data_IF_451620856105
#
_entry.id   IF_451620856105
#
_cell.length_a   1.000
_cell.length_b   1.000
_cell.length_c   1.000
_cell.angle_alpha   90.00
_cell.angle_beta   90.00
_cell.angle_gamma   90.00
#
_symmetry.space_group_name_H-M   'P 1'
#
loop_
_entity.id
_entity.type
_entity.pdbx_description
1 polymer ?
#
# COMPACT_ATOMS: atom_id res chain seq x y z
N UNK A 1 -62.75 -39.24 25.66
CA UNK A 1 -62.11 -37.73 25.55
C UNK A 1 -60.75 -37.21 26.12
N UNK A 2 -59.52 -38.14 25.11
CA UNK A 2 -58.68 -36.95 25.37
C UNK A 2 -57.30 -37.82 24.27
N UNK A 3 -57.00 -36.10 23.44
CA UNK A 3 -56.37 -36.64 22.54
C UNK A 3 -54.91 -36.61 22.80
N UNK A 4 -54.09 -37.54 21.92
CA UNK A 4 -52.58 -37.04 22.53
C UNK A 4 -51.63 -37.24 20.45
N UNK A 5 -51.59 -36.39 19.72
CA UNK A 5 -50.47 -36.18 19.49
C UNK A 5 -49.53 -37.44 18.28
N UNK A 6 -49.24 -37.36 17.31
CA UNK A 6 -48.35 -38.32 16.02
C UNK A 6 -47.26 -36.80 16.61
N UNK A 7 -46.34 -37.73 16.50
CA UNK A 7 -44.73 -36.49 16.59
C UNK A 7 -44.18 -37.00 14.93
N UNK A 8 -44.70 -35.93 14.13
CA UNK A 8 -44.01 -35.86 13.11
C UNK A 8 -42.24 -35.29 13.45
N UNK A 9 -41.44 -36.06 12.83
CA UNK A 9 -39.89 -35.48 12.71
C UNK A 9 -39.33 -34.99 11.93
N UNK A 10 -39.68 -33.74 11.96
CA UNK A 10 -38.96 -32.93 10.71
C UNK A 10 -37.39 -32.80 11.18
N UNK A 11 -36.36 -33.42 10.43
CA UNK A 11 -35.01 -33.54 10.66
C UNK A 11 -34.41 -31.79 9.66
N UNK A 12 -33.94 -31.31 10.73
CA UNK A 12 -33.58 -30.19 10.30
C UNK A 12 -31.92 -30.34 10.09
N UNK A 13 -31.50 -30.75 8.77
CA UNK A 13 -30.11 -30.47 8.24
C UNK A 13 -29.83 -28.92 8.66
N UNK A 14 -28.96 -28.98 9.00
CA UNK A 14 -27.98 -27.57 9.11
C UNK A 14 -26.77 -27.86 8.07
N UNK A 15 -26.98 -26.91 6.94
CA UNK A 15 -25.57 -27.02 6.26
C UNK A 15 -25.01 -25.98 6.53
N UNK A 16 -24.08 -26.41 7.82
CA UNK A 16 -22.85 -25.30 7.61
C UNK A 16 -22.32 -24.75 6.59
N UNK A 17 -22.08 -23.57 5.90
CA UNK A 17 -21.27 -23.01 5.49
C UNK A 17 -20.02 -22.81 5.34
N UNK A 18 -18.94 -23.80 5.15
CA UNK A 18 -17.57 -23.14 5.61
C UNK A 18 -17.18 -21.99 4.98
N UNK A 19 -17.33 -21.00 5.11
CA UNK A 19 -16.92 -20.08 4.64
C UNK A 19 -15.40 -20.01 4.42
N UNK A 20 -14.85 -20.18 3.08
CA UNK A 20 -13.13 -20.33 2.63
C UNK A 20 -13.06 -18.84 2.10
N UNK A 21 -12.43 -17.88 3.02
CA UNK A 21 -12.43 -17.10 3.15
C UNK A 21 -10.78 -16.92 1.93
N UNK A 22 -10.83 -16.48 0.68
CA UNK A 22 -9.56 -16.50 0.07
C UNK A 22 -9.30 -14.94 -0.10
N UNK A 23 -8.00 -14.93 0.71
CA UNK A 23 -7.06 -13.85 0.23
C UNK A 23 -6.83 -13.14 -0.82
N UNK A 24 -7.47 -12.11 -0.73
CA UNK A 24 -7.94 -11.16 -2.15
C UNK A 24 -5.35 -10.95 -2.53
N UNK A 25 -5.90 -11.17 -3.63
CA UNK A 25 -4.15 -10.92 -4.31
C UNK A 25 -4.38 -9.44 -4.57
N UNK A 26 -3.00 -8.72 -4.50
CA UNK A 26 -2.84 -7.18 -4.67
C UNK A 26 -3.39 -6.93 -5.95
N UNK A 27 -3.04 -7.29 -7.19
CA UNK A 27 -3.81 -6.66 -8.17
C UNK A 27 -5.28 -6.82 -8.34
N UNK A 28 -6.26 -8.02 -8.09
CA UNK A 28 -7.46 -8.04 -7.26
C UNK A 28 -7.76 -6.46 -6.82
N UNK A 29 -7.06 -6.66 -5.50
CA UNK A 29 -7.43 -5.42 -4.26
C UNK A 29 -7.25 -4.41 -5.21
N UNK A 30 -6.53 -3.50 -6.12
CA UNK A 30 -6.36 -2.53 -6.66
C UNK A 30 -7.23 -2.14 -8.13
N UNK A 31 -7.44 -3.21 -8.57
CA UNK A 31 -8.31 -3.21 -10.14
C UNK A 31 -10.10 -2.81 -9.44
N UNK A 32 -10.36 -2.77 -8.37
CA UNK A 32 -11.61 -2.36 -7.96
C UNK A 32 -11.29 -0.30 -7.92
N UNK A 33 -10.18 0.38 -7.97
CA UNK A 33 -10.40 1.31 -8.03
C UNK A 33 -9.92 1.98 -9.24
N UNK A 34 -10.54 2.78 -10.53
CA UNK A 34 -10.66 3.11 -11.85
C UNK A 34 -9.30 4.13 -11.90
N UNK A 35 -9.15 5.23 -10.73
CA UNK A 35 -7.93 5.61 -10.76
C UNK A 35 -6.45 4.99 -10.65
N UNK A 36 -6.56 3.79 -10.70
CA UNK A 36 -5.37 2.89 -10.55
C UNK A 36 -5.06 2.02 -11.85
N UNK A 37 -6.32 2.57 -12.47
CA UNK A 37 -5.86 1.00 -14.10
C UNK A 37 -4.72 1.57 -14.35
N UNK A 38 -4.12 2.67 -14.99
CA UNK A 38 -2.87 2.88 -15.64
C UNK A 38 -1.43 1.71 -14.79
N UNK A 39 -1.52 1.71 -13.46
CA UNK A 39 -0.78 1.12 -12.39
C UNK A 39 -0.96 -0.34 -12.85
N UNK A 40 -2.55 -1.10 -12.54
CA UNK A 40 -3.33 -2.33 -13.05
C UNK A 40 -2.47 -2.61 -13.95
N UNK A 41 -2.42 -2.02 -15.66
CA UNK A 41 -2.73 -2.46 -16.86
C UNK A 41 -1.30 -2.39 -16.53
N UNK A 42 0.18 -1.50 -16.54
CA UNK A 42 1.39 -1.88 -16.04
C UNK A 42 1.83 -3.11 -15.41
N UNK A 43 1.48 -3.41 -14.40
CA UNK A 43 1.59 -4.61 -13.16
C UNK A 43 1.42 -5.56 -14.08
N UNK A 44 -0.20 -5.79 -14.37
CA UNK A 44 -0.36 -6.94 -16.03
C UNK A 44 0.46 -7.19 -16.49
N UNK A 45 0.66 -6.50 -17.33
CA UNK A 45 1.63 -6.53 -18.89
C UNK A 45 3.33 -6.89 -18.27
N UNK A 46 3.44 -6.53 -17.13
CA UNK A 46 4.70 -7.25 -16.49
C UNK A 46 4.95 -8.15 -15.18
N UNK A 47 4.37 -9.53 -15.17
CA UNK A 47 4.09 -9.94 -14.02
C UNK A 47 5.40 -10.58 -13.28
N UNK A 48 6.36 -10.44 -14.24
CA UNK A 48 7.66 -10.88 -13.65
C UNK A 48 8.44 -9.85 -12.86
N UNK A 49 7.94 -8.10 -12.89
CA UNK A 49 8.03 -7.59 -11.49
C UNK A 49 6.83 -7.61 -10.62
N UNK A 50 5.46 -7.54 -11.14
CA UNK A 50 4.46 -8.23 -10.08
C UNK A 50 4.92 -9.23 -9.11
N UNK A 51 5.25 -9.86 -9.78
CA UNK A 51 6.14 -11.30 -9.64
C UNK A 51 7.17 -10.89 -7.68
N UNK A 52 8.29 -10.13 -8.22
CA UNK A 52 9.50 -9.95 -7.43
C UNK A 52 9.16 -8.93 -6.60
N UNK A 53 8.17 -8.24 -6.70
CA UNK A 53 7.69 -6.64 -6.21
C UNK A 53 6.83 -7.15 -4.69
N UNK A 54 5.72 -7.68 -5.08
CA UNK A 54 4.34 -7.96 -4.61
C UNK A 54 3.80 -9.17 -4.30
N UNK A 55 4.59 -10.32 -4.66
CA UNK A 55 4.12 -11.65 -4.23
C UNK A 55 5.37 -11.78 -2.81
N UNK A 56 4.46 -11.48 -1.82
CA UNK A 56 4.25 -12.43 -0.83
C UNK A 56 5.81 -12.86 -0.71
N UNK A 57 6.65 -12.13 0.39
CA UNK A 57 7.50 -13.15 1.25
C UNK A 57 6.11 -13.24 2.19
N UNK A 58 5.67 -14.18 1.77
CA UNK A 58 4.90 -15.23 2.73
C UNK A 58 5.67 -15.98 3.53
N UNK A 59 6.72 -16.36 3.78
CA UNK A 59 7.75 -16.25 4.71
C UNK A 59 8.21 -15.64 5.48
N UNK A 60 8.41 -14.76 5.29
CA UNK A 60 9.00 -13.14 6.43
C UNK A 60 7.21 -12.59 6.62
N UNK A 61 7.28 -12.95 8.19
CA UNK A 61 6.25 -12.05 9.04
C UNK A 61 6.18 -10.79 8.90
N UNK A 62 6.06 -10.02 7.59
CA UNK A 62 6.49 -8.69 7.14
C UNK A 62 5.38 -8.54 6.61
N UNK A 63 4.40 -7.42 6.82
CA UNK A 63 3.65 -7.04 5.56
C UNK A 63 3.68 -5.26 5.36
N UNK A 64 3.59 -5.06 4.36
CA UNK A 64 4.12 -3.93 3.69
C UNK A 64 3.16 -3.05 3.30
N UNK A 65 3.68 -1.83 2.82
CA UNK A 65 2.68 -0.88 2.70
C UNK A 65 3.26 -0.26 1.34
N UNK A 66 1.69 -0.76 0.19
CA UNK A 66 2.49 -0.33 -1.33
C UNK A 66 1.84 0.94 -1.31
N UNK A 67 3.03 2.06 -1.95
CA UNK A 67 2.33 3.37 -2.10
C UNK A 67 1.81 3.34 -3.69
N UNK A 68 0.46 3.35 -4.35
CA UNK A 68 -0.06 3.25 -5.67
C UNK A 68 -0.07 4.51 -6.47
N UNK A 69 1.04 4.73 -7.38
CA UNK A 69 0.51 6.14 -8.25
C UNK A 69 -1.05 5.72 -8.97
N UNK A 70 -1.61 7.20 -9.23
CA UNK A 70 -2.56 7.45 -9.28
C UNK A 70 -2.71 7.56 -11.12
N UNK A 71 -3.39 7.70 -11.85
CA UNK A 71 -3.46 7.80 -13.49
C UNK A 71 -2.71 9.20 -13.53
N UNK A 72 -3.12 10.38 -12.83
CA UNK A 72 -2.55 11.60 -12.64
C UNK A 72 -1.15 11.45 -12.74
N UNK A 73 -0.47 10.69 -11.63
CA UNK A 73 0.92 10.46 -11.82
C UNK A 73 1.97 9.74 -12.98
N UNK A 74 0.77 8.73 -13.21
CA UNK A 74 1.44 8.39 -14.86
C UNK A 74 1.23 9.32 -16.28
N UNK A 75 0.33 10.38 -15.72
CA UNK A 75 0.33 11.42 -17.39
C UNK A 75 1.52 12.15 -17.17
N UNK A 76 1.65 12.71 -15.79
CA UNK A 76 3.05 13.59 -15.27
C UNK A 76 3.88 12.97 -15.74
N UNK A 77 4.41 11.99 -15.43
CA UNK A 77 5.55 10.83 -15.79
C UNK A 77 6.19 11.08 -17.07
N UNK A 78 5.15 10.79 -18.09
CA UNK A 78 4.71 10.26 -19.43
C UNK A 78 5.18 11.61 -19.95
N UNK A 79 4.75 13.06 -19.59
CA UNK A 79 4.91 14.49 -19.66
C UNK A 79 6.21 14.54 -19.56
N UNK A 80 7.33 14.25 -18.75
CA UNK A 80 8.63 14.41 -18.06
C UNK A 80 9.34 13.31 -18.90
N UNK A 81 8.91 12.30 -19.01
CA UNK A 81 9.99 11.50 -20.10
C UNK A 81 9.58 11.83 -21.46
N UNK A 82 9.25 12.27 -22.02
CA UNK A 82 8.50 12.21 -23.56
C UNK A 82 8.38 10.90 -24.26
N UNK A 83 8.28 10.07 -23.46
CA UNK A 83 8.10 8.35 -23.80
C UNK A 83 6.87 8.03 -22.76
N UNK A 84 5.84 7.36 -23.48
CA UNK A 84 5.10 6.03 -22.05
C UNK A 84 5.44 5.35 -20.89
N UNK A 85 5.06 5.38 -20.03
CA UNK A 85 5.64 4.64 -19.40
C UNK A 85 5.83 3.05 -19.47
N UNK A 86 5.11 2.26 -19.88
CA UNK A 86 5.10 0.96 -20.21
C UNK A 86 6.10 0.89 -21.22
N UNK A 87 6.92 1.79 -22.16
CA UNK A 87 8.00 1.73 -22.98
C UNK A 87 9.61 1.52 -22.27
N UNK A 88 9.53 1.59 -21.00
CA UNK A 88 10.24 1.68 -19.51
C UNK A 88 10.70 0.31 -19.74
N UNK A 89 11.65 0.07 -19.57
CA UNK A 89 12.44 -1.81 -19.36
C UNK A 89 12.33 -1.96 -17.74
N UNK A 90 12.06 -3.30 -17.52
CA UNK A 90 12.21 -3.81 -16.28
C UNK A 90 13.54 -3.25 -15.38
N UNK A 91 14.34 -3.00 -15.89
CA UNK A 91 15.82 -2.34 -15.33
C UNK A 91 15.29 -1.00 -15.10
N UNK A 92 14.55 -0.36 -15.62
CA UNK A 92 14.09 0.88 -15.39
C UNK A 92 13.25 1.22 -14.40
N UNK A 93 12.20 0.34 -14.68
CA UNK A 93 11.31 0.17 -13.18
C UNK A 93 11.02 -0.39 -12.20
N UNK A 94 12.29 -1.32 -12.01
CA UNK A 94 12.74 -1.99 -10.99
C UNK A 94 12.87 -0.82 -9.85
N UNK A 95 13.54 -0.10 -10.34
CA UNK A 95 14.06 0.58 -8.94
C UNK A 95 12.74 1.98 -8.24
N UNK A 96 12.43 2.53 -9.39
CA UNK A 96 10.98 3.10 -9.30
C UNK A 96 9.99 2.65 -8.46
N UNK A 97 9.78 1.32 -8.44
CA UNK A 97 8.40 0.61 -8.56
C UNK A 97 9.05 0.10 -6.98
N UNK A 98 10.43 -0.10 -6.63
CA UNK A 98 11.07 -0.54 -5.16
C UNK A 98 10.81 0.37 -4.24
N UNK A 99 11.08 1.93 -4.69
CA UNK A 99 10.74 3.24 -3.95
C UNK A 99 9.33 3.33 -3.70
N UNK A 100 8.17 2.96 -4.49
CA UNK A 100 6.90 2.87 -3.90
C UNK A 100 6.17 1.42 -2.88
N UNK A 101 7.17 1.02 -2.15
CA UNK A 101 7.19 -0.08 -1.38
C UNK A 101 7.68 -0.24 -0.13
N UNK A 102 7.02 0.11 1.09
CA UNK A 102 7.54 0.38 2.08
C UNK A 102 7.32 -0.62 3.34
N UNK A 103 8.28 -0.96 3.67
CA UNK A 103 8.26 -2.52 4.90
C UNK A 103 7.87 -2.73 5.84
N UNK A 104 6.71 -1.83 6.09
CA UNK A 104 6.03 -1.62 7.15
C UNK A 104 4.28 -1.78 6.52
N UNK A 105 3.32 -2.77 7.23
CA UNK A 105 2.24 -2.22 7.04
C UNK A 105 1.68 -0.84 7.88
N UNK A 106 1.40 0.12 7.35
CA UNK A 106 0.84 1.40 7.65
C UNK A 106 -0.35 2.00 7.11
N UNK A 107 -1.16 2.22 7.69
CA UNK A 107 -2.59 2.53 7.86
C UNK A 107 -2.78 4.30 8.13
N UNK A 108 -3.99 4.90 7.52
CA UNK A 108 -4.23 6.12 8.33
C UNK A 108 -3.54 6.80 9.47
N UNK A 109 -4.08 5.44 10.85
CA UNK A 109 -3.82 6.15 11.75
C UNK A 109 -2.17 6.12 12.42
N UNK A 110 -1.38 5.20 11.74
CA UNK A 110 0.12 5.81 11.80
C UNK A 110 0.67 6.75 11.29
N UNK A 111 -0.03 7.57 10.19
CA UNK A 111 0.04 8.92 9.47
C UNK A 111 -0.20 10.19 10.08
N UNK A 112 -1.01 10.24 11.47
CA UNK A 112 -1.91 11.03 11.69
C UNK A 112 -0.63 11.34 13.22
N UNK A 113 0.43 10.50 13.58
CA UNK A 113 1.35 10.93 14.70
C UNK A 113 2.25 12.24 14.47
N UNK A 114 2.35 12.85 15.80
CA UNK A 114 2.82 14.44 15.81
C UNK A 114 4.36 14.28 15.32
N UNK A 115 4.54 15.11 14.56
CA UNK A 115 5.72 15.43 13.82
C UNK A 115 6.12 14.27 12.65
N UNK A 116 4.77 13.30 12.16
CA UNK A 116 5.61 12.52 11.37
C UNK A 116 5.92 11.31 11.59
N UNK A 117 6.08 10.49 10.41
CA UNK A 117 6.89 9.16 11.04
C UNK A 117 7.60 8.84 9.51
N UNK A 118 9.10 8.46 9.61
CA UNK A 118 10.11 8.06 8.64
C UNK A 118 10.13 6.37 8.86
N UNK A 119 10.10 6.36 7.21
CA UNK A 119 9.78 4.44 6.87
C UNK A 119 10.80 4.16 5.55
N UNK A 120 11.34 3.34 5.71
CA UNK A 120 12.26 2.97 4.53
C UNK A 120 11.48 2.55 3.70
N UNK A 121 11.36 2.14 2.71
CA UNK A 121 11.35 1.69 1.22
C UNK A 121 12.25 0.26 0.88
N UNK A 122 11.88 -0.25 -0.14
CA UNK A 122 12.56 -1.45 -0.57
C UNK A 122 14.00 -0.89 -1.90
N UNK A 123 14.48 0.11 -2.23
CA UNK A 123 15.16 1.00 -2.59
C UNK A 123 16.40 0.73 -1.96
N UNK A 124 17.43 -0.24 -2.40
CA UNK A 124 18.55 -0.01 -1.96
C UNK A 124 19.64 0.04 -2.27
N UNK A 125 19.68 0.19 -3.73
CA UNK A 125 20.26 0.46 -4.97
C UNK A 125 21.48 1.30 -4.26
N UNK A 126 22.59 1.69 -4.56
CA UNK A 126 23.29 2.49 -4.04
C UNK A 126 23.21 4.33 -5.44
N UNK A 127 23.05 3.33 -6.44
CA UNK A 127 22.80 4.66 -7.23
C UNK A 127 21.58 5.70 -7.22
N UNK A 128 20.51 4.77 -6.51
CA UNK A 128 19.33 5.33 -5.86
C UNK A 128 19.08 6.05 -4.88
N UNK A 129 19.84 5.26 -3.88
CA UNK A 129 19.78 5.02 -2.32
C UNK A 129 20.31 6.67 -1.56
N UNK A 130 20.02 7.75 -2.08
CA UNK A 130 21.15 8.59 -1.29
C UNK A 130 20.24 9.33 0.35
N UNK A 131 19.84 8.40 0.62
CA UNK A 131 19.44 8.31 2.18
C UNK A 131 18.65 6.94 2.66
N UNK A 132 19.91 6.47 3.05
CA UNK A 132 19.23 4.99 3.92
C UNK A 132 19.14 5.02 4.87
N UNK A 133 18.34 3.62 5.29
CA UNK A 133 17.53 3.76 7.12
C UNK A 133 18.84 3.15 7.74
N UNK A 134 18.88 4.07 8.88
CA UNK A 134 20.35 4.15 10.35
C UNK A 134 19.40 2.78 11.00
N UNK A 135 20.35 2.08 12.39
CA UNK A 135 19.61 1.13 13.20
C UNK A 135 18.95 1.80 13.68
N UNK A 136 18.28 3.10 13.99
CA UNK A 136 17.33 4.03 14.82
C UNK A 136 16.04 3.20 14.02
N UNK A 137 15.63 2.80 12.54
CA UNK A 137 15.01 2.37 12.07
C UNK A 137 14.75 0.67 11.58
N UNK A 138 15.62 -0.21 12.32
CA UNK A 138 15.56 -1.62 12.59
C UNK A 138 16.69 -1.80 11.53
N UNK A 139 17.40 -1.20 10.49
CA UNK A 139 18.12 -1.42 10.10
C UNK A 139 19.49 -1.83 10.30
N UNK A 140 19.82 -3.40 10.26
CA UNK A 140 21.37 -3.79 10.30
C UNK A 140 22.12 -3.26 9.54
N UNK A 141 21.89 -2.31 8.69
CA UNK A 141 23.55 -1.78 7.50
C UNK A 141 24.00 -3.03 6.64
N UNK A 142 23.18 -4.12 6.77
CA UNK A 142 23.37 -5.23 5.62
C UNK A 142 23.04 -5.13 4.38
N UNK A 143 24.18 -5.46 3.14
CA UNK A 143 23.16 -5.75 1.55
C UNK A 143 22.80 -6.62 1.92
N UNK A 144 20.98 -6.08 1.27
CA UNK A 144 20.11 -7.22 1.27
C UNK A 144 18.79 -6.87 2.47
N UNK A 145 19.61 -6.02 3.79
CA UNK A 145 18.32 -5.80 4.60
C UNK A 145 17.54 -4.55 4.53
N UNK A 146 16.32 -5.59 3.81
CA UNK A 146 14.94 -4.91 3.73
C UNK A 146 14.62 -3.07 4.22
N UNK A 147 14.97 -2.94 5.43
CA UNK A 147 15.16 -2.02 6.33
C UNK A 147 16.29 -1.05 6.14
N UNK A 148 17.03 -1.25 5.40
CA UNK A 148 18.53 -0.48 5.00
C UNK A 148 18.23 0.59 3.60
N UNK A 149 17.22 0.11 3.12
CA UNK A 149 16.74 1.20 1.79
C UNK A 149 16.21 2.51 2.12
N UNK A 150 16.29 3.27 0.98
CA UNK A 150 16.07 4.66 0.70
C UNK A 150 14.65 4.84 2.09
N UNK A 151 14.59 6.33 2.96
CA UNK A 151 13.73 6.92 3.36
C UNK A 151 13.10 7.67 3.06
N UNK A 152 11.33 7.59 3.19
CA UNK A 152 10.76 8.52 3.10
C UNK A 152 9.62 8.99 4.21
N UNK A 153 9.28 10.48 4.13
CA UNK A 153 9.16 11.21 5.25
C UNK A 153 7.51 11.33 5.26
N UNK A 154 6.46 10.84 6.40
CA UNK A 154 5.09 11.30 5.84
C UNK A 154 4.46 11.92 6.81
N UNK A 155 3.78 12.72 6.88
CA UNK A 155 2.88 13.45 8.03
C UNK A 155 1.54 13.92 7.27
N UNK A 156 0.65 13.98 7.90
CA UNK A 156 -0.99 14.48 8.06
C UNK A 156 -0.87 15.94 7.53
N UNK A 157 -1.46 16.42 6.61
CA UNK A 157 -1.56 17.99 5.98
C UNK A 157 -2.39 18.79 6.88
N UNK A 158 -2.41 18.17 7.65
CA UNK A 158 -3.62 19.17 8.70
C UNK A 158 -2.35 18.96 10.34
N UNK A 159 -1.97 20.18 10.35
CA UNK A 159 -1.16 20.29 11.89
C UNK A 159 -2.16 19.62 12.67
N UNK A 160 -1.61 19.41 13.52
CA UNK A 160 -1.93 18.28 15.09
C UNK A 160 -2.37 20.10 15.89
N UNK A 161 -2.15 21.06 15.87
CA UNK A 161 -2.52 22.68 16.73
C UNK A 161 -3.35 23.23 16.36
N UNK A 162 -4.62 22.43 15.15
CA UNK A 162 -5.82 22.99 14.81
C UNK A 162 -7.03 21.72 15.06
N UNK A 163 -6.29 20.88 15.51
CA UNK A 163 -7.49 19.74 15.91
C UNK A 163 -8.29 19.94 17.57
N UNK A 164 -7.86 21.21 17.67
CA UNK A 164 -9.28 21.84 19.18
C UNK A 164 -10.12 22.43 18.86
N UNK A 165 -10.13 22.50 17.15
CA UNK A 165 -11.63 22.64 16.41
C UNK A 165 -13.03 22.16 15.92
N UNK A 166 -13.48 21.64 17.83
CA UNK A 166 -14.54 20.98 17.58
C UNK A 166 -15.34 21.45 16.50
N UNK A 167 -15.39 19.91 15.30
CA UNK A 167 -16.13 19.79 13.96
C UNK A 167 -16.37 18.81 14.18
N UNK A 168 -18.13 18.74 14.05
CA UNK A 168 -18.59 17.30 13.50
C UNK A 168 -18.44 17.53 12.00
N UNK A 169 -17.84 16.91 11.73
CA UNK A 169 -17.66 17.33 9.90
C UNK A 169 -17.27 15.57 9.46
N UNK A 170 -18.41 14.81 9.18
CA UNK A 170 -18.08 13.28 8.44
C UNK A 170 -16.30 13.52 7.98
N UNK A 171 -15.63 12.45 8.02
CA UNK A 171 -14.50 12.41 7.59
C UNK A 171 -13.86 12.15 6.41
N UNK A 172 -14.05 13.05 5.35
CA UNK A 172 -13.00 12.92 4.42
C UNK A 172 -11.62 11.99 4.57
N UNK A 173 -11.32 11.11 3.74
CA UNK A 173 -10.05 10.36 4.12
C UNK A 173 -8.78 11.24 4.26
N UNK A 174 -8.12 11.44 5.38
CA UNK A 174 -6.94 12.14 5.50
C UNK A 174 -5.96 12.08 4.61
N UNK A 175 -6.20 13.63 3.75
CA UNK A 175 -5.13 13.80 3.02
C UNK A 175 -3.33 13.83 4.16
N UNK A 176 -2.38 13.19 3.25
CA UNK A 176 -1.28 12.66 3.78
C UNK A 176 -0.24 13.31 2.69
N UNK A 177 0.94 13.77 3.40
CA UNK A 177 1.99 14.35 2.14
C UNK A 177 2.98 13.45 2.69
N UNK A 178 3.52 12.81 1.46
CA UNK A 178 4.85 11.90 1.15
C UNK A 178 5.98 13.10 1.10
N UNK A 179 6.95 12.55 1.50
CA UNK A 179 7.91 13.65 1.38
C UNK A 179 9.81 12.65 1.52
N UNK A 180 9.97 12.42 -0.25
CA UNK A 180 11.11 11.93 -0.92
C UNK A 180 12.36 12.49 -0.27
N UNK A 181 13.38 11.87 -0.65
CA UNK A 181 14.88 12.68 -1.13
C UNK A 181 14.45 13.99 -1.82
N UNK A 182 15.24 15.12 -1.72
CA UNK A 182 15.88 16.13 -2.82
C UNK A 182 14.26 17.26 -2.81
N UNK A 183 13.81 16.76 -1.18
CA UNK A 183 12.54 17.99 -0.95
C UNK A 183 11.16 17.63 -1.99
N UNK A 184 11.21 16.06 -2.64
CA UNK A 184 9.78 16.15 -3.60
C UNK A 184 8.72 15.69 -2.37
N UNK A 185 7.57 16.70 -2.81
CA UNK A 185 6.30 16.40 -1.71
C UNK A 185 5.15 15.67 -2.91
N UNK A 186 4.71 14.54 -2.57
CA UNK A 186 4.02 14.05 -2.93
C UNK A 186 2.53 14.09 -2.16
N UNK A 187 1.27 14.06 -2.52
CA UNK A 187 -0.10 13.52 -1.67
C UNK A 187 -0.52 12.21 -1.93
N UNK A 188 -0.69 11.54 -0.90
CA UNK A 188 -1.52 10.42 -0.29
C UNK A 188 -2.63 10.75 0.25
N UNK A 189 -3.71 9.92 -0.66
CA UNK A 189 -5.19 8.96 -0.16
C UNK A 189 -5.33 8.22 0.45
N UNK A 190 -5.31 8.48 2.25
CA UNK A 190 -5.10 7.19 3.06
C UNK A 190 -6.52 6.20 2.39
N UNK A 191 -6.32 5.16 1.74
CA UNK A 191 -7.68 4.52 1.89
C UNK A 191 -7.56 3.44 2.17
N UNK A 192 -6.66 2.91 2.83
CA UNK A 192 -6.30 1.86 3.67
C UNK A 192 -7.15 0.45 3.52
N UNK A 193 -6.46 0.48 1.51
CA UNK A 193 -6.89 -1.05 0.54
C UNK A 193 -5.65 -2.02 1.66
N UNK A 194 -6.30 -3.17 1.41
CA UNK A 194 -6.20 -4.55 1.85
C UNK A 194 -5.85 -5.58 1.08
N UNK A 195 -4.64 -5.91 1.12
CA UNK A 195 -4.15 -7.63 -0.02
C UNK A 195 -3.59 -8.43 0.92
N UNK A 196 -3.51 -9.52 0.38
CA UNK A 196 -2.47 -10.69 1.24
C UNK A 196 -1.47 -10.16 1.54
N UNK A 197 -0.31 -9.54 0.98
CA UNK A 197 0.57 -8.84 1.60
C UNK A 197 1.09 -8.24 2.37
N UNK A 198 -0.31 -7.21 3.30
CA UNK A 198 -0.48 -5.58 3.90
C UNK A 198 -1.15 -5.14 3.48
N UNK A 199 -1.10 -3.53 3.09
CA UNK A 199 -1.86 -2.61 2.76
C UNK A 199 -1.05 -1.53 1.81
N UNK A 200 -2.05 -1.10 1.02
CA UNK A 200 -1.54 0.07 -0.06
C UNK A 200 -2.46 1.12 0.16
N UNK A 201 -1.93 1.95 -0.13
CA UNK A 201 -1.94 3.99 -0.07
C UNK A 201 -2.32 4.19 -1.29
N UNK A 202 -3.14 5.41 -1.78
CA UNK A 202 -2.91 5.90 -2.92
C UNK A 202 -2.41 7.15 -3.38
N UNK A 203 -1.26 7.64 -4.18
CA UNK A 203 -0.38 8.70 -4.46
C UNK A 203 -0.85 9.46 -5.88
N UNK A 204 -0.13 10.70 -5.93
CA UNK A 204 -0.92 11.22 -6.98
C UNK A 204 0.33 11.99 -7.64
N UNK A 205 1.64 11.60 -7.70
CA UNK A 205 2.67 12.31 -8.12
C UNK A 205 3.89 11.28 -8.30
#
# INVERSE_FOLDING_TARGET
MQLTRRARHHAVAVFSYLSVASAQTFLEAISQYSQLDNFTTLMTNNPGLAGALLTSNASSLTQTTVLVPDNSAFDKLQTLLGVPVGSLSVAQLEPILSYHVLVNELTSDNFTVENGTTQPTFLTGELYNNRSAGAALGSSGAEGDPNNGQVVFIEAKDDPIDARRFTVRQLPSPEVEVKGGLGHIINMTAVDGRWDGGVFQIVDK
#
